data_IF_793166510447
#
_entry.id   IF_793166510447
#
_cell.length_a   1.000
_cell.length_b   1.000
_cell.length_c   1.000
_cell.angle_alpha   90.00
_cell.angle_beta   90.00
_cell.angle_gamma   90.00
#
_symmetry.space_group_name_H-M   'P 1'
#
loop_
_entity.id
_entity.type
_entity.pdbx_description
1 polymer ?
#
# COMPACT_ATOMS: atom_id res chain seq x y z
N UNK A 1 -10.62 4.76 -1.79
CA UNK A 1 -9.76 5.95 -3.03
C UNK A 1 -8.25 6.28 -2.84
N UNK A 2 -7.47 6.98 -3.51
CA UNK A 2 -6.02 7.58 -3.22
C UNK A 2 -6.04 8.46 -2.83
N UNK A 3 -6.12 9.14 -1.84
CA UNK A 3 -5.91 10.21 -0.93
C UNK A 3 -4.74 11.14 -1.42
N UNK A 4 -3.38 10.88 -1.06
CA UNK A 4 -2.43 11.70 -1.70
C UNK A 4 -1.21 10.61 -1.60
N UNK A 5 -0.11 10.91 -2.51
CA UNK A 5 0.73 10.10 -3.07
C UNK A 5 2.29 10.66 -2.28
N UNK A 6 3.15 9.90 -1.78
CA UNK A 6 4.17 9.90 -1.67
C UNK A 6 5.46 10.11 -2.66
N UNK A 7 5.85 11.59 -2.93
CA UNK A 7 6.72 11.98 -3.78
C UNK A 7 7.96 10.55 -4.42
N UNK A 8 8.34 10.68 -5.45
CA UNK A 8 9.28 9.71 -5.94
C UNK A 8 8.95 8.39 -5.22
N UNK A 9 7.66 7.89 -4.72
CA UNK A 9 7.19 6.66 -4.36
C UNK A 9 7.30 5.70 -5.66
N UNK A 10 7.38 4.54 -5.57
CA UNK A 10 7.03 3.42 -6.54
C UNK A 10 5.51 3.75 -7.59
N UNK A 11 4.56 4.26 -6.61
CA UNK A 11 3.13 4.32 -6.85
C UNK A 11 3.22 5.66 -7.46
N UNK A 12 3.74 6.91 -7.53
CA UNK A 12 4.09 7.73 -8.36
C UNK A 12 4.36 7.52 -9.21
N UNK A 13 5.60 6.56 -9.76
CA UNK A 13 6.53 6.24 -10.79
C UNK A 13 5.08 5.93 -11.91
N UNK A 14 4.30 4.57 -11.00
CA UNK A 14 3.84 4.14 -11.86
C UNK A 14 2.18 4.73 -12.42
N UNK A 15 2.34 5.96 -11.81
CA UNK A 15 1.55 7.34 -12.12
C UNK A 15 0.15 7.08 -11.90
N UNK A 16 -0.24 6.36 -10.62
CA UNK A 16 -1.02 6.76 -9.24
C UNK A 16 -1.25 7.71 -9.49
N UNK A 17 -2.41 8.61 -8.85
CA UNK A 17 -3.03 9.89 -8.97
C UNK A 17 -4.04 10.21 -7.67
N UNK A 18 -3.90 10.60 -7.23
CA UNK A 18 -4.36 11.24 -6.00
C UNK A 18 -6.70 10.99 -6.92
N UNK A 19 -7.42 10.62 -6.07
CA UNK A 19 -8.36 10.18 -6.84
C UNK A 19 -8.76 9.16 -7.49
N UNK A 20 -7.68 8.47 -7.62
CA UNK A 20 -7.74 7.42 -8.81
C UNK A 20 -8.39 6.28 -7.39
N UNK A 21 -9.96 5.78 -7.90
CA UNK A 21 -10.08 4.32 -6.86
C UNK A 21 -9.75 2.78 -7.49
N UNK A 22 -9.11 2.60 -6.20
CA UNK A 22 -8.43 1.16 -6.08
C UNK A 22 -9.26 -0.14 -6.07
N UNK A 23 -9.50 -1.00 -7.05
CA UNK A 23 -11.02 -1.65 -7.09
C UNK A 23 -10.49 -3.25 -7.07
N UNK A 24 -9.02 -3.17 -7.28
CA UNK A 24 -8.47 -4.61 -7.03
C UNK A 24 -7.26 -4.77 -6.74
N UNK A 25 -6.44 -5.38 -5.93
CA UNK A 25 -5.07 -5.78 -5.41
C UNK A 25 -4.81 -6.94 -5.71
N UNK A 26 -3.78 -7.37 -6.39
CA UNK A 26 -3.50 -8.79 -7.00
C UNK A 26 -4.23 -9.99 -7.17
N UNK A 27 -5.31 -8.93 -8.08
CA UNK A 27 -6.55 -9.98 -8.67
C UNK A 27 -7.61 -10.22 -7.91
N UNK A 28 -7.58 -9.59 -6.45
CA UNK A 28 -8.59 -9.55 -5.38
C UNK A 28 -9.80 -8.71 -5.53
N UNK A 29 -10.79 -8.25 -5.15
CA UNK A 29 -11.56 -7.27 -5.66
C UNK A 29 -11.38 -6.95 -4.49
N UNK A 30 -11.78 -5.08 -3.99
CA UNK A 30 -11.97 -4.58 -2.73
C UNK A 30 -13.64 -4.22 -2.50
N UNK A 31 -14.51 -4.33 -3.82
CA UNK A 31 -15.74 -4.11 -3.41
C UNK A 31 -16.42 -5.24 -2.38
N UNK A 32 -16.89 -4.37 -1.70
CA UNK A 32 -17.33 -5.35 -0.42
C UNK A 32 -16.92 -6.74 0.52
N UNK A 33 -15.08 -6.12 0.72
CA UNK A 33 -14.41 -6.75 1.26
C UNK A 33 -14.35 -5.86 2.94
N UNK A 34 -13.38 -6.72 4.17
CA UNK A 34 -13.41 -5.76 4.75
C UNK A 34 -11.63 -5.00 4.78
N UNK A 35 -12.11 -3.59 5.20
CA UNK A 35 -10.83 -2.32 4.60
C UNK A 35 -9.57 -2.86 5.11
N UNK A 36 -9.87 -3.10 6.45
CA UNK A 36 -8.62 -3.56 7.23
C UNK A 36 -7.66 -5.23 6.52
N UNK A 37 -9.07 -6.01 6.75
CA UNK A 37 -8.05 -7.41 5.97
C UNK A 37 -7.73 -6.98 4.63
N UNK A 38 -8.22 -6.45 3.83
CA UNK A 38 -7.81 -5.81 2.57
C UNK A 38 -5.71 -5.38 2.67
N UNK A 39 -6.00 -4.44 3.62
CA UNK A 39 -4.89 -3.61 3.80
C UNK A 39 -4.00 -4.90 4.27
N UNK A 40 -3.80 -5.48 5.37
CA UNK A 40 -3.23 -6.26 5.87
C UNK A 40 -2.89 -7.31 5.22
N UNK A 41 -3.74 -7.94 4.42
CA UNK A 41 -3.59 -9.57 3.30
C UNK A 41 -2.46 -9.11 1.99
N UNK A 42 -3.56 -7.88 1.31
CA UNK A 42 -2.80 -7.42 0.20
C UNK A 42 -1.82 -6.36 -0.45
N UNK A 43 -2.36 -5.29 0.52
CA UNK A 43 -1.51 -4.41 0.36
C UNK A 43 -0.11 -4.39 0.68
N UNK A 44 0.23 -4.90 2.66
CA UNK A 44 1.29 -5.11 2.90
C UNK A 44 1.58 -6.53 2.25
N UNK A 45 3.26 -5.82 2.25
CA UNK A 45 3.78 -7.34 1.77
C UNK A 45 5.33 -7.25 1.81
N UNK A 46 6.38 -8.04 1.54
CA UNK A 46 7.88 -8.21 1.79
C UNK A 46 7.77 -6.62 1.02
N UNK A 47 9.55 -6.05 1.62
CA UNK A 47 9.95 -5.28 0.09
C UNK A 47 10.95 -5.31 -0.24
N UNK A 48 10.76 -4.83 -1.67
CA UNK A 48 11.20 -5.35 -2.90
C UNK A 48 10.23 -6.10 -3.75
N UNK A 49 8.92 -6.96 -3.24
CA UNK A 49 7.69 -7.70 -3.86
C UNK A 49 6.63 -6.48 -4.42
N UNK A 50 6.11 -6.98 -5.32
CA UNK A 50 5.36 -6.32 -6.02
C UNK A 50 4.01 -6.81 -6.16
N UNK A 51 2.87 -5.90 -6.16
CA UNK A 51 1.51 -5.65 -5.98
C UNK A 51 1.08 -5.06 -7.62
N UNK A 52 0.40 -6.32 -8.28
CA UNK A 52 -0.79 -5.66 -9.16
C UNK A 52 -2.38 -4.75 -8.87
N UNK A 53 -2.02 -3.14 -8.60
CA UNK A 53 -2.97 -2.45 -8.66
C UNK A 53 -3.74 -2.28 -9.39
N UNK A 54 -4.81 -2.45 -9.60
CA UNK A 54 -5.97 -2.05 -10.43
C UNK A 54 -7.08 -1.01 -10.26
N UNK A 55 -7.08 0.05 -10.49
CA UNK A 55 -7.79 1.48 -10.35
C UNK A 55 -8.65 1.63 -11.41
N UNK A 56 -9.84 2.49 -11.14
CA UNK A 56 -10.57 3.22 -11.88
C UNK A 56 -9.86 5.01 -12.03
N UNK A 57 -9.65 5.47 -12.81
CA UNK A 57 -9.54 6.90 -12.87
C UNK A 57 -10.75 7.90 -12.92
N UNK A 58 -11.46 8.62 -12.68
CA UNK A 58 -12.83 9.18 -12.44
C UNK A 58 -12.22 10.50 -13.82
N UNK A 59 -13.25 10.18 -14.62
CA UNK A 59 -13.30 10.73 -16.16
C UNK A 59 -12.37 10.29 -17.15
N UNK A 60 -11.78 9.33 -17.05
CA UNK A 60 -11.11 8.28 -17.99
C UNK A 60 -12.04 6.68 -18.13
N UNK A 61 -12.31 6.57 -19.21
CA UNK A 61 -13.17 5.00 -19.59
C UNK A 61 -11.85 3.98 -18.98
N UNK A 62 -12.34 2.93 -18.61
CA UNK A 62 -11.87 1.94 -18.93
C UNK A 62 -11.22 1.33 -17.12
N UNK A 63 -10.64 -0.07 -17.45
CA UNK A 63 -9.46 0.06 -16.28
C UNK A 63 -8.39 0.33 -16.39
N UNK A 64 -7.07 0.23 -15.34
CA UNK A 64 -5.92 0.26 -15.71
C UNK A 64 -5.42 -0.63 -14.42
N UNK A 65 -4.32 -1.58 -14.76
CA UNK A 65 -3.37 -2.16 -13.77
C UNK A 65 -2.57 -1.51 -14.06
N UNK A 66 -1.73 -1.74 -12.87
CA UNK A 66 -0.16 -1.78 -13.12
C UNK A 66 0.48 -2.23 -11.76
N UNK A 67 1.94 -2.15 -11.88
CA UNK A 67 2.79 -3.17 -11.22
C UNK A 67 3.44 -2.45 -10.27
N UNK A 68 3.54 -2.66 -9.22
CA UNK A 68 3.60 -1.21 -8.04
C UNK A 68 4.83 -2.31 -7.04
N UNK A 69 5.98 -1.62 -6.65
CA UNK A 69 7.05 -2.07 -5.86
C UNK A 69 6.84 -1.82 -4.31
N UNK A 70 6.96 -2.69 -3.20
CA UNK A 70 6.94 -2.41 -2.20
C UNK A 70 8.24 -1.60 -1.47
N UNK A 71 7.72 -0.56 -0.89
CA UNK A 71 9.02 -0.45 -0.46
C UNK A 71 8.54 0.15 1.54
N UNK A 72 9.98 0.13 1.90
CA UNK A 72 9.59 0.64 3.09
C UNK A 72 9.85 1.61 2.86
N UNK A 73 8.58 3.01 3.42
CA UNK A 73 8.64 4.31 4.20
C UNK A 73 8.72 4.35 5.28
N UNK A 74 9.57 5.44 5.41
CA UNK A 74 10.41 6.04 6.55
C UNK A 74 10.20 7.69 6.64
N UNK A 75 10.00 7.73 8.08
CA UNK A 75 10.51 9.81 8.32
C UNK A 75 9.77 10.51 7.60
N UNK A 76 10.40 11.61 6.81
CA UNK A 76 9.80 12.24 6.48
C UNK A 76 8.86 12.33 4.99
N UNK A 77 8.69 11.41 4.68
CA UNK A 77 8.17 10.74 3.03
C UNK A 77 6.75 11.00 4.12
N UNK A 78 6.57 10.41 4.96
CA UNK A 78 5.25 10.56 6.28
C UNK A 78 4.23 11.99 6.55
N UNK A 79 5.62 12.65 7.04
CA UNK A 79 5.45 13.80 7.81
C UNK A 79 5.22 14.65 6.40
N UNK A 80 5.19 14.17 5.35
CA UNK A 80 4.98 15.39 4.12
C UNK A 80 3.91 15.38 3.63
N UNK A 81 2.60 14.53 4.24
CA UNK A 81 1.09 14.63 4.35
C UNK A 81 0.63 14.43 5.04
N UNK A 82 0.29 16.09 5.22
CA UNK A 82 -0.86 16.58 6.50
C UNK A 82 -1.87 16.11 6.72
N UNK A 83 -2.10 15.40 8.07
CA UNK A 83 -3.65 15.04 8.23
C UNK A 83 -3.88 13.28 7.12
N UNK A 84 -2.97 12.82 7.26
CA UNK A 84 -2.96 11.14 6.78
C UNK A 84 -2.33 10.77 7.91
N UNK A 85 -2.56 9.69 8.44
CA UNK A 85 -2.01 8.39 9.69
C UNK A 85 -2.17 7.32 8.41
N UNK A 86 -0.87 6.61 8.77
CA UNK A 86 -0.62 5.30 8.04
C UNK A 86 -1.16 4.44 9.03
N UNK A 87 -1.50 3.47 8.09
CA UNK A 87 -1.96 2.57 8.87
C UNK A 87 -0.64 1.44 9.33
N UNK A 88 0.04 0.92 10.13
CA UNK A 88 1.01 0.60 10.69
C UNK A 88 0.56 -1.36 10.61
N UNK A 89 1.21 -2.05 9.84
CA UNK A 89 0.93 -3.42 9.63
C UNK A 89 0.91 -3.88 11.27
N UNK A 90 -0.58 -4.72 11.29
CA UNK A 90 -0.61 -4.89 12.42
C UNK A 90 0.62 -5.62 12.96
N UNK A 91 1.43 -5.80 14.58
CA UNK A 91 2.45 -5.91 15.00
C UNK A 91 2.02 -7.38 15.50
N UNK A 92 1.71 -8.36 14.40
CA UNK A 92 1.00 -9.66 14.89
C UNK A 92 1.84 -10.82 14.28
N UNK A 93 2.90 -10.82 14.69
CA UNK A 93 3.82 -12.52 13.71
C UNK A 93 5.28 -11.71 13.87
N UNK A 94 5.92 -12.21 14.57
CA UNK A 94 7.10 -11.97 15.16
C UNK A 94 8.44 -12.68 13.82
N UNK A 95 8.53 -11.79 13.11
CA UNK A 95 10.03 -12.37 12.56
C UNK A 95 11.22 -12.24 14.15
N UNK A 96 11.18 -13.28 14.37
CA UNK A 96 11.70 -13.64 15.74
C UNK A 96 13.59 -13.17 15.89
N UNK A 97 13.16 -12.55 17.07
CA UNK A 97 14.20 -11.59 17.11
C UNK A 97 14.92 -13.29 18.22
N UNK A 98 16.36 -13.39 18.13
CA UNK A 98 17.02 -14.11 18.63
C UNK A 98 16.95 -13.50 20.65
N UNK A 99 15.95 -14.30 21.20
CA UNK A 99 16.44 -14.69 22.77
C UNK A 99 17.91 -14.83 23.44
N UNK A 100 18.60 -13.63 23.84
CA UNK A 100 19.79 -13.55 23.72
C UNK A 100 19.75 -14.19 25.48
N UNK A 101 19.67 -15.06 25.34
CA UNK A 101 19.46 -15.40 26.98
C UNK A 101 21.53 -15.67 27.57
N UNK A 102 21.51 -14.66 28.23
CA UNK A 102 22.94 -14.53 29.59
C UNK A 102 22.66 -14.34 30.29
N UNK A 103 22.72 -15.10 31.18
CA UNK A 103 22.87 -15.36 32.35
C UNK A 103 22.83 -14.68 33.88
#
# INVERSE_FOLDING_TARGET
MVLALVENSPAAAAGVLPGDLIIAVDGFPLRGSDFAEVVSRHLWGPVGSSAAITLLRPGREGIEQMQIERISLKGAALEALPGIEMLEPSSGGALGEPQNNQR
#
